data_IF_869243270206
#
_entry.id   IF_869243270206
#
_cell.length_a   1.000
_cell.length_b   1.000
_cell.length_c   1.000
_cell.angle_alpha   90.00
_cell.angle_beta   90.00
_cell.angle_gamma   90.00
#
_symmetry.space_group_name_H-M   'P 1'
#
loop_
_entity.id
_entity.type
_entity.pdbx_description
1 polymer ?
#
# COMPACT_ATOMS: atom_id res chain seq x y z
N UNK A 1 -12.44 2.89 -3.03
CA UNK A 1 -11.29 2.56 -3.80
C UNK A 1 -11.41 2.23 -5.17
N UNK A 2 -10.84 2.94 -5.77
CA UNK A 2 -11.03 3.49 -7.68
C UNK A 2 -10.56 1.91 -8.20
N UNK A 3 -11.28 1.21 -8.88
CA UNK A 3 -10.55 -0.24 -9.64
C UNK A 3 -11.27 -0.15 -10.54
N UNK A 4 -10.26 -0.82 -11.55
CA UNK A 4 -10.45 -1.15 -12.89
C UNK A 4 -10.48 -2.91 -13.23
N UNK A 5 -11.06 -3.49 -14.64
CA UNK A 5 -11.62 -4.29 -14.39
C UNK A 5 -11.12 -4.69 -14.95
N UNK A 6 -10.33 -5.74 -16.00
CA UNK A 6 -9.24 -6.11 -17.08
C UNK A 6 -9.77 -7.75 -17.64
N UNK A 7 -10.64 -7.86 -18.64
CA UNK A 7 -10.58 -9.08 -18.86
C UNK A 7 -11.28 -9.27 -19.94
N UNK A 8 -10.45 -10.21 -20.97
CA UNK A 8 -10.92 -10.17 -22.61
C UNK A 8 -12.38 -10.68 -22.84
N UNK A 9 -13.01 -11.41 -21.95
CA UNK A 9 -14.30 -11.90 -21.51
C UNK A 9 -15.42 -10.77 -20.96
N UNK A 10 -16.17 -10.10 -22.23
CA UNK A 10 -17.53 -9.16 -21.59
C UNK A 10 -18.06 -9.61 -20.71
N UNK A 11 -18.32 -10.91 -20.72
CA UNK A 11 -19.16 -11.28 -19.66
C UNK A 11 -18.58 -11.56 -18.54
N UNK A 12 -17.39 -12.09 -18.19
CA UNK A 12 -16.19 -11.97 -17.10
C UNK A 12 -16.40 -10.72 -16.49
N UNK A 13 -16.25 -9.64 -17.14
CA UNK A 13 -16.00 -8.12 -16.90
C UNK A 13 -17.60 -7.63 -16.14
N UNK A 14 -18.72 -8.33 -16.57
CA UNK A 14 -20.19 -8.11 -16.50
C UNK A 14 -20.66 -8.85 -15.03
N UNK A 15 -19.98 -10.21 -14.89
CA UNK A 15 -19.77 -10.45 -13.68
C UNK A 15 -18.90 -10.03 -12.52
N UNK A 16 -17.74 -9.69 -12.42
CA UNK A 16 -17.28 -9.07 -11.89
C UNK A 16 -17.73 -7.44 -11.29
N UNK A 17 -17.57 -6.87 -12.22
CA UNK A 17 -19.00 -5.58 -12.19
C UNK A 17 -20.32 -5.77 -10.81
N UNK A 18 -21.05 -6.80 -11.87
CA UNK A 18 -22.47 -6.82 -10.99
C UNK A 18 -21.52 -6.99 -9.39
N UNK A 19 -20.70 -7.89 -8.75
CA UNK A 19 -20.68 -7.97 -7.65
C UNK A 19 -19.94 -6.45 -6.85
N UNK A 20 -18.91 -6.28 -7.62
CA UNK A 20 -18.39 -4.56 -7.13
C UNK A 20 -19.33 -3.89 -6.92
N UNK A 21 -20.23 -3.61 -7.61
CA UNK A 21 -21.64 -2.49 -7.47
C UNK A 21 -21.88 -2.43 -6.19
N UNK A 22 -22.57 -3.45 -5.62
CA UNK A 22 -22.94 -4.15 -4.63
C UNK A 22 -22.40 -3.26 -3.36
N UNK A 23 -20.98 -3.03 -3.33
CA UNK A 23 -19.93 -2.78 -2.32
C UNK A 23 -19.48 -1.02 -2.11
N UNK A 24 -20.03 -0.70 -1.80
CA UNK A 24 -20.11 0.60 -1.68
C UNK A 24 -18.90 1.67 -1.39
N UNK A 25 -17.59 0.41 -1.07
CA UNK A 25 -16.31 0.49 -0.82
C UNK A 25 -15.32 0.67 -2.11
N UNK A 26 -16.11 0.42 -3.46
CA UNK A 26 -15.63 0.12 -4.75
C UNK A 26 -16.22 1.57 -5.50
N UNK A 27 -15.62 1.90 -6.31
CA UNK A 27 -15.80 2.37 -6.95
C UNK A 27 -14.87 2.23 -9.00
N UNK A 28 -15.98 1.98 -9.18
CA UNK A 28 -15.37 1.17 -10.87
C UNK A 28 -15.35 2.51 -11.66
N UNK A 29 -13.92 2.59 -12.12
CA UNK A 29 -13.59 3.81 -12.85
C UNK A 29 -13.01 2.98 -14.73
N UNK A 30 -12.71 1.95 -14.49
CA UNK A 30 -12.58 1.41 -15.88
C UNK A 30 -12.95 0.15 -16.40
N UNK A 31 -13.78 -0.06 -17.24
CA UNK A 31 -13.32 -1.65 -17.78
C UNK A 31 -12.72 -2.14 -19.06
N UNK A 32 -11.73 -2.62 -19.13
CA UNK A 32 -10.80 -3.01 -20.28
C UNK A 32 -10.85 -4.09 -20.42
N UNK A 33 -10.79 -4.53 -22.14
CA UNK A 33 -11.23 -5.49 -22.73
C UNK A 33 -9.41 -6.05 -23.06
N UNK A 34 -8.28 -5.01 -23.18
CA UNK A 34 -7.35 -5.57 -23.46
C UNK A 34 -6.00 -4.61 -22.52
N UNK A 35 -4.95 -5.31 -22.94
CA UNK A 35 -3.59 -4.60 -21.79
C UNK A 35 -3.41 -2.82 -22.30
N UNK A 36 -3.81 -2.54 -23.12
CA UNK A 36 -3.59 -1.45 -23.76
C UNK A 36 -4.75 -0.17 -23.46
N UNK A 37 -5.89 -0.43 -23.03
CA UNK A 37 -6.76 -0.11 -22.42
C UNK A 37 -6.53 0.03 -20.77
N UNK A 38 -6.57 -1.24 -20.27
CA UNK A 38 -6.01 -0.40 -18.78
C UNK A 38 -4.90 -0.03 -18.31
N UNK A 39 -3.13 0.21 -19.43
CA UNK A 39 -2.38 1.13 -19.27
C UNK A 39 -2.81 2.38 -19.60
N UNK A 40 -3.67 2.88 -20.23
CA UNK A 40 -4.43 3.84 -20.55
C UNK A 40 -5.39 4.19 -19.44
N UNK A 41 -5.92 3.70 -18.84
CA UNK A 41 -6.84 4.09 -18.13
C UNK A 41 -5.89 3.99 -16.40
N UNK A 42 -4.92 3.85 -16.13
CA UNK A 42 -3.86 3.98 -14.83
C UNK A 42 -3.51 5.05 -15.49
N UNK A 43 -3.21 5.39 -16.38
CA UNK A 43 -1.90 7.10 -16.79
C UNK A 43 -3.03 8.02 -16.85
N UNK A 44 -4.32 7.95 -17.28
CA UNK A 44 -5.57 9.17 -16.80
C UNK A 44 -5.86 9.61 -15.79
N UNK A 45 -6.31 8.25 -14.88
CA UNK A 45 -6.96 8.19 -13.49
C UNK A 45 -6.19 7.26 -12.81
N UNK A 46 -6.66 8.30 -11.46
CA UNK A 46 -6.40 7.63 -10.03
C UNK A 46 -7.32 6.31 -9.65
N UNK A 47 -6.16 5.30 -10.19
CA UNK A 47 -6.57 3.46 -9.78
C UNK A 47 -5.75 3.24 -8.50
N UNK A 48 -6.78 2.60 -7.65
CA UNK A 48 -5.61 2.24 -6.38
C UNK A 48 -5.79 0.40 -6.67
N UNK A 49 -6.92 -0.19 -7.02
CA UNK A 49 -6.82 -1.22 -7.67
C UNK A 49 -7.03 -2.02 -9.03
N UNK A 50 -6.57 -3.00 -9.17
CA UNK A 50 -7.23 -3.84 -10.21
C UNK A 50 -7.42 -5.08 -10.71
N UNK A 51 -8.73 -5.71 -10.96
CA UNK A 51 -8.97 -6.81 -11.14
C UNK A 51 -8.62 -7.52 -12.23
N UNK A 52 -7.33 -8.20 -12.43
CA UNK A 52 -7.07 -9.15 -13.76
C UNK A 52 -7.19 -10.21 -13.80
N UNK A 53 -7.50 -10.34 -14.66
CA UNK A 53 -7.63 -11.72 -16.03
C UNK A 53 -5.88 -12.47 -16.07
N UNK A 54 -5.26 -12.85 -15.79
CA UNK A 54 -4.35 -13.66 -15.83
C UNK A 54 -4.25 -14.79 -17.21
N UNK A 55 -5.47 -14.73 -17.73
CA UNK A 55 -5.19 -15.24 -19.58
C UNK A 55 -5.72 -14.39 -20.96
N UNK A 56 -5.23 -13.19 -20.10
CA UNK A 56 -6.00 -12.29 -21.53
C UNK A 56 -5.34 -12.93 -22.59
N UNK A 57 -6.02 -12.11 -23.56
CA UNK A 57 -5.21 -12.55 -25.08
C UNK A 57 -4.63 -11.08 -25.42
N UNK A 58 -3.64 -11.10 -26.29
CA UNK A 58 -3.16 -9.72 -26.92
C UNK A 58 -1.25 -10.26 -27.07
N UNK A 59 -1.11 -8.55 -27.04
CA UNK A 59 0.28 -8.43 -26.87
C UNK A 59 0.89 -8.70 -25.42
N UNK A 60 0.42 -8.97 -24.64
CA UNK A 60 0.98 -9.18 -23.21
C UNK A 60 -0.31 -10.39 -22.62
N UNK A 61 -0.07 -11.00 -21.46
CA UNK A 61 -0.37 -11.33 -20.27
C UNK A 61 -0.76 -10.12 -19.40
N UNK A 62 -2.10 -10.96 -18.40
CA UNK A 62 -1.98 -10.38 -17.34
C UNK A 62 -1.24 -10.24 -16.01
N UNK A 63 -0.04 -10.92 -16.39
CA UNK A 63 1.20 -11.03 -15.20
C UNK A 63 1.89 -10.37 -15.63
N UNK A 64 2.13 -9.73 -16.87
CA UNK A 64 2.89 -8.78 -17.54
C UNK A 64 2.54 -7.70 -17.29
N UNK A 65 1.20 -7.66 -17.70
CA UNK A 65 0.43 -6.50 -17.26
C UNK A 65 0.27 -5.86 -15.91
N UNK A 66 0.05 -6.88 -14.56
CA UNK A 66 0.42 -5.98 -13.59
C UNK A 66 1.74 -5.71 -13.30
N UNK A 67 2.74 -6.04 -13.84
CA UNK A 67 4.20 -5.79 -13.67
C UNK A 67 4.14 -4.30 -14.06
N UNK A 68 3.59 -3.97 -15.32
CA UNK A 68 3.64 -2.69 -15.96
C UNK A 68 2.68 -1.92 -14.71
N UNK A 69 1.69 -2.04 -14.56
CA UNK A 69 0.60 -1.38 -13.39
C UNK A 69 1.21 -0.87 -12.37
N UNK A 70 2.11 -1.54 -12.01
CA UNK A 70 3.08 -1.51 -10.86
C UNK A 70 4.05 -0.67 -10.75
N UNK A 71 4.66 -0.87 -12.20
CA UNK A 71 5.60 0.54 -12.50
C UNK A 71 4.82 1.74 -12.67
N UNK A 72 3.75 1.74 -13.06
CA UNK A 72 3.13 3.29 -13.48
C UNK A 72 2.31 3.34 -11.74
N UNK A 73 2.37 2.81 -11.23
CA UNK A 73 1.59 3.24 -9.77
C UNK A 73 1.83 1.92 -8.92
N UNK A 74 3.13 2.37 -8.13
CA UNK A 74 3.37 1.20 -6.86
C UNK A 74 2.51 1.16 -6.12
N UNK A 75 1.38 1.83 -5.75
CA UNK A 75 0.92 1.55 -4.57
C UNK A 75 -0.46 0.49 -5.01
N UNK A 76 -0.58 0.14 -5.97
CA UNK A 76 -1.89 -0.29 -6.99
C UNK A 76 -2.11 -1.85 -6.01
N UNK A 77 -3.47 -2.04 -5.46
CA UNK A 77 -3.79 -3.40 -5.45
C UNK A 77 -4.04 -4.33 -6.36
N UNK A 78 -3.15 -5.30 -6.65
CA UNK A 78 -3.42 -6.53 -8.07
C UNK A 78 -4.27 -7.38 -7.18
N UNK A 79 -5.26 -7.93 -8.00
CA UNK A 79 -6.26 -9.05 -7.52
C UNK A 79 -6.37 -9.50 -8.85
N UNK A 80 -5.57 -11.01 -9.21
CA UNK A 80 -5.90 -11.84 -10.27
C UNK A 80 -6.75 -12.70 -10.04
N UNK A 81 -7.52 -12.65 -11.03
CA UNK A 81 -8.24 -13.62 -11.37
C UNK A 81 -8.51 -15.02 -12.19
N UNK A 82 -8.23 -16.22 -12.23
CA UNK A 82 -8.18 -16.53 -12.88
C UNK A 82 -8.75 -18.70 -13.22
N UNK A 83 -8.63 -19.04 -14.21
CA UNK A 83 -9.44 -20.16 -14.17
C UNK A 83 -8.37 -21.57 -14.08
N UNK A 84 -6.94 -21.15 -13.81
CA UNK A 84 -6.16 -22.23 -13.50
C UNK A 84 -5.51 -22.48 -12.65
N UNK A 85 -5.77 -23.30 -11.82
CA UNK A 85 -4.83 -23.19 -10.16
C UNK A 85 -3.40 -23.62 -10.14
N UNK A 86 -2.54 -23.41 -11.24
CA UNK A 86 -1.25 -23.62 -11.21
C UNK A 86 -0.92 -22.41 -11.33
N UNK A 87 -1.65 -21.23 -11.41
CA UNK A 87 -0.91 -19.57 -11.43
C UNK A 87 -0.76 -19.83 -9.96
N UNK A 88 -1.95 -20.11 -9.03
CA UNK A 88 -1.98 -19.89 -7.77
C UNK A 88 -0.51 -20.54 -6.96
N UNK A 89 -0.52 -22.29 -7.31
CA UNK A 89 0.83 -22.31 -6.75
C UNK A 89 2.25 -21.57 -7.08
N UNK A 90 2.35 -21.21 -8.39
CA UNK A 90 3.47 -20.52 -8.86
C UNK A 90 3.43 -18.81 -8.15
N UNK A 91 2.65 -18.48 -7.48
CA UNK A 91 2.20 -17.27 -6.83
C UNK A 91 3.79 -16.70 -6.61
N UNK A 92 4.63 -17.01 -6.32
CA UNK A 92 5.93 -16.34 -6.19
C UNK A 92 6.54 -15.71 -6.99
N UNK A 93 6.44 -15.94 -8.27
CA UNK A 93 7.06 -14.79 -9.28
C UNK A 93 5.93 -13.79 -9.62
N UNK A 94 4.90 -14.03 -9.40
CA UNK A 94 3.78 -13.09 -9.66
C UNK A 94 3.36 -11.99 -8.30
N UNK A 95 3.82 -10.52 -8.21
CA UNK A 95 3.41 -9.53 -7.58
C UNK A 95 2.19 -9.27 -7.56
N UNK A 96 1.24 -10.51 -6.99
CA UNK A 96 0.02 -10.46 -6.72
C UNK A 96 -0.05 -10.23 -5.46
N UNK A 97 -1.11 -9.04 -4.66
CA UNK A 97 -2.15 -8.99 -3.74
C UNK A 97 -2.70 -10.11 -3.19
N UNK A 98 -3.98 -10.02 -4.13
CA UNK A 98 -4.49 -11.45 -3.97
C UNK A 98 -4.93 -12.19 -5.15
N UNK A 99 -5.22 -13.36 -5.25
CA UNK A 99 -6.11 -13.91 -6.28
C UNK A 99 -7.30 -14.59 -6.03
N UNK A 100 -7.85 -14.91 -6.71
CA UNK A 100 -9.46 -15.27 -7.30
C UNK A 100 -9.43 -16.26 -7.85
N UNK A 101 -9.96 -17.91 -7.75
CA UNK A 101 -10.65 -18.71 -8.38
C UNK A 101 -11.69 -18.26 -9.43
N UNK A 102 -11.75 -18.86 -10.68
CA UNK A 102 -13.14 -19.14 -11.37
C UNK A 102 -13.32 -19.95 -11.10
N UNK A 103 -15.05 -20.74 -10.87
CA UNK A 103 -15.86 -19.66 -11.28
C UNK A 103 -15.95 -18.53 -9.49
N UNK A 104 -16.32 -16.87 -9.65
CA UNK A 104 -15.98 -16.41 -8.83
C UNK A 104 -17.13 -16.43 -7.62
N UNK A 105 -16.85 -16.76 -6.28
CA UNK A 105 -17.69 -17.31 -5.40
C UNK A 105 -17.85 -15.74 -4.43
N UNK A 106 -19.32 -15.24 -4.47
CA UNK A 106 -19.28 -13.78 -4.16
C UNK A 106 -18.85 -13.79 -2.53
N UNK A 107 -18.96 -14.45 -1.78
CA UNK A 107 -18.27 -14.57 -0.50
C UNK A 107 -16.74 -14.56 -0.12
N UNK A 108 -15.60 -15.18 -0.90
CA UNK A 108 -14.46 -14.85 -1.26
C UNK A 108 -14.16 -13.26 -1.74
N UNK A 109 -14.87 -13.51 -2.52
CA UNK A 109 -14.92 -11.78 -3.55
C UNK A 109 -15.17 -10.85 -2.62
N UNK A 110 -15.89 -10.93 -2.12
CA UNK A 110 -16.65 -9.93 -0.89
C UNK A 110 -15.34 -9.39 -0.09
N UNK A 111 -14.56 -11.12 0.66
CA UNK A 111 -13.45 -10.96 1.64
C UNK A 111 -12.28 -10.24 1.37
N UNK A 112 -11.81 -10.70 -0.14
CA UNK A 112 -10.86 -10.03 -1.23
C UNK A 112 -11.63 -8.20 -1.18
N UNK A 113 -12.24 -8.20 -1.49
CA UNK A 113 -12.30 -6.38 -1.61
C UNK A 113 -12.40 -5.69 -0.41
N UNK A 114 -12.99 -6.45 1.15
CA UNK A 114 -12.54 -5.93 2.24
C UNK A 114 -10.89 -5.82 2.25
N UNK A 115 -10.16 -6.97 2.08
CA UNK A 115 -9.03 -6.79 2.24
C UNK A 115 -8.10 -5.87 1.36
N UNK A 116 -8.35 -5.30 -0.47
CA UNK A 116 -7.80 -5.11 -1.08
C UNK A 116 -7.88 -3.45 -0.69
N UNK A 117 -9.40 -3.32 -0.38
CA UNK A 117 -9.62 -1.93 0.36
C UNK A 117 -8.79 -1.44 1.37
N UNK A 118 -8.63 -2.56 2.61
CA UNK A 118 -7.77 -1.97 3.67
C UNK A 118 -6.14 -1.89 2.98
N UNK A 119 -5.92 -2.66 2.21
CA UNK A 119 -4.60 -2.45 1.46
C UNK A 119 -4.47 -1.08 0.78
N UNK A 120 -5.19 -0.73 0.27
CA UNK A 120 -5.19 0.56 -0.73
C UNK A 120 -5.16 1.54 0.42
N UNK A 121 -5.95 1.70 1.29
CA UNK A 121 -6.26 2.65 2.08
C UNK A 121 -4.58 2.81 2.74
N UNK A 122 -4.16 1.79 3.14
CA UNK A 122 -2.30 1.82 3.79
C UNK A 122 -1.33 2.17 2.65
N UNK A 123 -1.41 1.91 1.87
CA UNK A 123 -0.48 2.05 0.53
C UNK A 123 -1.21 3.67 0.18
N UNK A 124 -2.06 4.18 0.34
CA UNK A 124 -2.34 5.95 0.24
C UNK A 124 -2.34 6.72 0.80
N UNK A 125 -1.87 6.38 2.36
CA UNK A 125 -1.90 7.27 3.09
C UNK A 125 -0.24 8.56 2.59
N UNK A 126 -1.06 9.43 2.60
CA UNK A 126 0.08 10.88 2.75
C UNK A 126 0.86 11.11 4.26
N UNK A 127 2.13 10.54 4.04
CA UNK A 127 2.76 11.72 4.91
C UNK A 127 2.92 12.98 4.75
N UNK A 128 3.07 13.86 5.49
CA UNK A 128 3.55 15.15 5.48
C UNK A 128 4.50 15.07 6.94
N UNK A 129 5.70 15.62 6.63
CA UNK A 129 6.27 16.14 8.02
C UNK A 129 6.84 17.98 7.55
N UNK A 130 6.43 18.53 8.86
CA UNK A 130 6.47 19.96 8.73
C UNK A 130 7.86 20.32 9.17
N UNK A 131 8.82 20.28 8.78
CA UNK A 131 9.88 21.19 9.37
C UNK A 131 10.89 22.51 9.97
N UNK A 132 10.08 23.24 9.16
CA UNK A 132 9.96 24.71 9.79
C UNK A 132 8.99 25.35 10.91
N UNK A 133 9.65 26.46 11.89
CA UNK A 133 9.38 26.11 12.89
C UNK A 133 8.93 25.13 14.21
N UNK A 134 8.09 24.20 13.97
CA UNK A 134 7.52 23.08 14.76
C UNK A 134 7.89 22.07 14.12
N UNK A 135 8.49 21.37 14.95
CA UNK A 135 8.31 19.46 14.13
C UNK A 135 6.98 19.38 14.30
N UNK A 136 6.34 18.78 12.97
CA UNK A 136 4.74 18.26 12.99
C UNK A 136 4.56 17.08 11.52
N UNK A 137 4.19 15.70 12.15
CA UNK A 137 3.99 14.79 11.40
C UNK A 137 2.37 15.13 11.14
N UNK A 138 2.13 14.46 9.55
CA UNK A 138 0.75 14.56 9.39
C UNK A 138 0.49 13.00 8.37
N UNK A 139 -0.91 12.68 8.81
CA UNK A 139 -0.92 11.52 8.08
C UNK A 139 -2.46 12.01 7.92
N UNK A 140 -2.57 11.57 6.39
CA UNK A 140 -3.64 12.16 5.81
C UNK A 140 -4.56 13.61 5.68
N UNK A 141 -3.55 14.79 6.11
CA UNK A 141 -4.17 16.16 6.55
C UNK A 141 -4.42 15.72 8.13
N UNK A 142 -4.12 14.68 8.56
CA UNK A 142 -4.40 14.69 10.04
C UNK A 142 -3.15 15.16 11.14
N UNK A 143 -3.02 16.02 12.28
CA UNK A 143 -1.69 15.98 12.81
C UNK A 143 -1.78 14.52 13.55
N UNK A 144 -0.62 13.91 13.71
CA UNK A 144 -0.30 12.87 14.88
C UNK A 144 0.33 13.26 15.95
N UNK A 145 -0.73 13.35 17.37
CA UNK A 145 -0.53 13.25 18.59
C UNK A 145 0.68 12.40 19.05
N UNK A 146 1.86 12.89 19.53
CA UNK A 146 2.92 12.37 20.28
C UNK A 146 2.50 12.32 21.53
N UNK A 147 2.71 11.07 22.48
CA UNK A 147 2.49 11.52 23.67
C UNK A 147 4.02 11.36 24.37
N UNK A 148 5.00 10.94 23.79
CA UNK A 148 6.32 10.98 23.82
C UNK A 148 6.81 11.87 23.26
N UNK A 149 7.40 13.27 24.05
CA UNK A 149 7.99 14.55 23.39
C UNK A 149 9.59 13.53 23.11
N UNK A 150 10.17 13.16 23.53
CA UNK A 150 11.39 12.20 23.07
C UNK A 150 11.13 11.09 21.80
N UNK A 151 10.10 10.93 21.86
CA UNK A 151 9.76 9.92 20.34
C UNK A 151 9.55 11.11 19.29
N UNK A 152 8.96 12.58 19.67
CA UNK A 152 8.79 13.21 18.35
C UNK A 152 10.14 13.79 18.19
N UNK A 153 10.81 13.85 19.12
CA UNK A 153 12.55 14.54 18.96
C UNK A 153 13.24 13.53 18.26
N UNK A 154 13.24 12.46 18.06
CA UNK A 154 13.97 10.93 17.56
C UNK A 154 13.10 10.89 15.88
N UNK A 155 11.69 11.11 15.95
CA UNK A 155 11.47 11.26 14.73
C UNK A 155 12.06 12.43 13.94
N UNK A 156 12.07 13.49 14.64
CA UNK A 156 12.31 15.14 13.74
C UNK A 156 14.04 14.39 13.04
N UNK A 157 14.74 14.21 14.15
CA UNK A 157 16.44 14.04 13.80
C UNK A 157 16.19 12.90 12.56
N UNK A 158 15.56 11.91 12.87
CA UNK A 158 15.57 10.76 11.31
C UNK A 158 14.91 11.27 10.23
N UNK A 159 14.22 12.06 10.34
CA UNK A 159 13.15 13.19 8.98
C UNK A 159 14.76 13.94 8.86
N UNK A 160 15.45 14.35 9.52
CA UNK A 160 16.63 15.43 9.12
C UNK A 160 17.74 14.59 9.00
N UNK A 161 17.87 13.01 9.01
CA UNK A 161 18.77 12.73 7.94
C UNK A 161 18.66 11.99 6.70
N UNK A 162 16.93 12.06 6.68
CA UNK A 162 16.67 11.97 5.11
C UNK A 162 16.75 10.44 4.82
N UNK A 163 17.12 9.32 5.61
CA UNK A 163 16.88 8.13 5.34
C UNK A 163 18.31 7.58 5.70
N UNK A 164 18.76 8.25 6.31
CA UNK A 164 20.76 8.30 6.48
C UNK A 164 20.50 7.38 7.85
N UNK A 165 21.17 6.47 7.77
CA UNK A 165 22.09 6.26 9.10
C UNK A 165 21.97 7.06 10.42
N UNK A 166 21.48 6.52 11.18
CA UNK A 166 21.56 7.58 12.89
C UNK A 166 22.01 6.22 13.55
N UNK A 167 23.45 6.41 14.49
CA UNK A 167 23.66 5.77 15.33
C UNK A 167 23.20 6.18 16.48
N UNK A 168 23.27 5.04 17.45
CA UNK A 168 23.10 5.39 19.09
C UNK A 168 23.81 6.52 19.89
N UNK A 169 25.15 6.57 19.37
CA UNK A 169 25.60 7.49 19.69
C UNK A 169 25.25 9.01 19.67
N UNK A 170 24.71 9.04 18.26
CA UNK A 170 24.27 10.33 17.55
C UNK A 170 22.85 10.61 18.14
N UNK A 171 22.27 9.78 18.22
CA UNK A 171 21.01 9.57 18.81
C UNK A 171 20.97 10.58 20.46
N UNK A 172 21.74 9.93 20.94
CA UNK A 172 21.98 10.19 22.85
C UNK A 172 23.18 11.40 22.64
N UNK A 173 23.64 11.92 22.34
CA UNK A 173 24.15 13.37 21.76
C UNK A 173 23.19 14.32 21.18
N UNK A 174 21.99 14.05 20.49
CA UNK A 174 21.29 14.57 20.00
C UNK A 174 20.43 15.46 21.29
N UNK A 175 19.42 14.03 21.25
CA UNK A 175 18.50 13.63 22.47
C UNK A 175 18.84 14.33 24.51
N UNK A 176 19.74 13.82 24.51
CA UNK A 176 20.04 14.26 25.61
C UNK A 176 21.86 14.51 25.76
N UNK A 177 22.00 16.29 25.29
CA UNK A 177 23.31 16.67 25.54
C UNK A 177 23.78 17.07 26.98
N UNK A 178 23.35 16.66 27.95
CA UNK A 178 24.29 16.42 29.55
C UNK A 178 24.47 14.84 29.81
N UNK A 179 24.36 14.03 28.82
CA UNK A 179 24.11 12.54 29.76
C UNK A 179 25.25 11.74 29.41
N UNK A 180 25.66 10.86 30.06
CA UNK A 180 26.86 9.92 29.77
C UNK A 180 25.98 9.13 28.51
N UNK A 181 27.59 8.49 27.87
CA UNK A 181 26.67 7.05 27.04
C UNK A 181 26.94 5.75 28.12
N UNK A 182 26.09 5.89 28.59
CA UNK A 182 26.05 4.60 29.48
C UNK A 182 24.86 3.03 29.15
N UNK A 183 25.07 2.48 29.52
CA UNK A 183 24.31 1.52 29.52
C UNK A 183 22.66 1.97 29.61
N UNK A 184 22.49 2.84 30.87
CA UNK A 184 21.07 3.25 31.27
C UNK A 184 20.72 4.26 29.91
N UNK A 185 21.64 5.01 29.66
CA UNK A 185 21.29 5.78 28.37
C UNK A 185 20.94 5.33 26.95
N UNK A 186 21.67 3.97 26.89
CA UNK A 186 21.36 3.65 25.94
C UNK A 186 20.35 2.25 25.85
N UNK A 187 19.57 1.99 26.80
CA UNK A 187 18.78 1.76 27.09
C UNK A 187 17.42 2.58 27.02
N UNK A 188 17.44 3.44 27.18
CA UNK A 188 16.42 4.76 27.39
C UNK A 188 16.30 5.09 25.63
N UNK A 189 17.13 5.06 24.91
CA UNK A 189 17.55 5.43 23.71
C UNK A 189 15.93 3.91 23.04
N UNK A 190 16.64 2.94 23.40
CA UNK A 190 16.19 1.74 22.77
C UNK A 190 14.34 1.63 23.33
N UNK A 191 14.18 2.01 24.41
CA UNK A 191 12.92 2.27 24.49
C UNK A 191 11.81 3.50 23.90
N UNK A 192 12.82 4.79 23.61
CA UNK A 192 11.40 5.58 23.08
C UNK A 192 11.98 4.65 21.68
N UNK A 193 12.68 4.59 20.55
CA UNK A 193 12.71 3.67 19.69
C UNK A 193 11.17 2.72 19.32
N UNK A 194 11.18 2.03 20.59
CA UNK A 194 10.23 1.15 20.28
C UNK A 194 8.58 2.11 21.00
N UNK A 195 8.74 3.52 21.63
CA UNK A 195 7.53 3.86 22.16
C UNK A 195 7.11 4.72 20.90
N UNK A 196 8.36 5.28 19.93
CA UNK A 196 7.91 5.77 18.32
C UNK A 196 7.09 4.77 17.19
N UNK A 197 7.73 3.83 17.50
CA UNK A 197 7.15 2.67 16.51
C UNK A 197 5.67 2.20 17.25
N UNK A 198 5.45 2.16 18.08
CA UNK A 198 4.04 2.22 18.75
C UNK A 198 3.31 3.40 18.45
N UNK A 199 3.74 4.33 18.95
CA UNK A 199 2.83 6.05 18.51
C UNK A 199 2.20 5.61 16.87
N UNK A 200 3.38 5.41 15.89
CA UNK A 200 2.91 5.55 14.58
C UNK A 200 2.36 4.45 14.69
N UNK A 201 2.28 3.16 14.96
CA UNK A 201 1.39 2.49 14.66
C UNK A 201 0.23 1.95 14.77
N UNK A 202 -0.41 3.26 15.42
CA UNK A 202 -2.19 3.73 15.53
C UNK A 202 -2.33 4.41 14.67
N UNK A 203 -1.67 4.85 13.20
CA UNK A 203 -1.93 5.70 11.80
C UNK A 203 -1.73 4.67 10.93
#
# INVERSE_FOLDING_TARGET
MKTIIVDDEIMAIKLVRNYLERDKRVEIVGECLDAGEALQCVRERAVEAAFLDICIHGCMDGVELGKKLKELNPQIVLIYTTGNAQYVDNAIDVEADFYLMKPLNAAELTFVVKKANELALQRNKRIFARTFGHFDLYIDGSPVMFRSAKAKELLALLVDREGGTVTTDQIIGTLWENRPNDEATQSLCSKIGKTLINELKQY
#
